data_IF_996717801690
#
_entry.id   IF_996717801690
#
_cell.length_a   1.000
_cell.length_b   1.000
_cell.length_c   1.000
_cell.angle_alpha   90.00
_cell.angle_beta   90.00
_cell.angle_gamma   90.00
#
_symmetry.space_group_name_H-M   'P 1'
#
loop_
_entity.id
_entity.type
_entity.pdbx_description
1 polymer ?
#
# COMPACT_ATOMS: atom_id res chain seq x y z
N UNK A 1 -8.55 -18.53 7.23
CA UNK A 1 -7.77 -16.86 7.15
C UNK A 1 -6.91 -17.34 5.86
N UNK A 2 -6.69 -16.23 4.70
CA UNK A 2 -6.31 -15.96 3.61
C UNK A 2 -4.83 -15.47 4.13
N UNK A 3 -3.43 -16.10 3.46
CA UNK A 3 -2.42 -15.62 3.41
C UNK A 3 -2.08 -13.65 3.32
N UNK A 4 -1.71 -12.92 3.68
CA UNK A 4 -2.13 -11.52 3.70
C UNK A 4 -0.05 -10.81 3.46
N UNK A 5 -0.71 -9.90 2.68
CA UNK A 5 0.20 -9.15 2.97
C UNK A 5 0.07 -7.48 2.80
N UNK A 6 0.56 -6.46 3.48
CA UNK A 6 0.03 -4.75 3.48
C UNK A 6 1.16 -4.29 3.04
N UNK A 7 0.94 -3.75 1.93
CA UNK A 7 2.20 -3.09 1.03
C UNK A 7 1.44 -1.32 1.20
N UNK A 8 3.10 -1.14 2.23
CA UNK A 8 2.67 1.02 2.25
C UNK A 8 3.95 1.71 1.77
N UNK A 9 3.90 2.98 1.89
CA UNK A 9 4.70 3.66 1.43
C UNK A 9 4.96 4.87 2.91
N UNK A 10 6.06 5.48 3.61
CA UNK A 10 5.72 6.94 4.11
C UNK A 10 6.26 7.91 2.64
N UNK A 11 6.34 7.49 1.54
CA UNK A 11 6.20 8.19 0.47
C UNK A 11 5.97 8.17 -1.31
N UNK A 12 5.42 9.46 -1.62
CA UNK A 12 4.62 9.60 -2.83
C UNK A 12 5.37 9.06 -3.86
N UNK A 13 4.44 8.64 -4.70
CA UNK A 13 5.28 7.80 -6.12
C UNK A 13 6.70 6.79 -5.73
N UNK A 14 6.44 6.38 -4.74
CA UNK A 14 7.17 4.82 -4.15
C UNK A 14 7.38 3.43 -5.50
N UNK A 15 6.21 3.49 -6.01
CA UNK A 15 6.11 2.32 -6.70
C UNK A 15 4.97 1.57 -6.21
N UNK A 16 4.68 1.42 -4.89
CA UNK A 16 3.88 0.64 -4.66
C UNK A 16 2.66 -0.44 -5.00
N UNK A 17 2.38 0.08 -6.27
CA UNK A 17 1.32 -0.17 -6.66
C UNK A 17 2.36 -1.28 -7.71
N UNK A 18 2.91 -0.89 -8.54
CA UNK A 18 3.84 -1.82 -9.63
C UNK A 18 4.92 -2.81 -8.63
N UNK A 19 5.19 -2.84 -7.62
CA UNK A 19 5.72 -3.82 -6.42
C UNK A 19 4.14 -4.89 -6.05
N UNK A 20 3.12 -4.18 -6.13
CA UNK A 20 1.85 -5.40 -5.59
C UNK A 20 1.41 -5.84 -7.11
N UNK A 21 1.72 -5.39 -8.03
CA UNK A 21 1.26 -6.08 -9.53
C UNK A 21 2.39 -7.47 -9.92
N UNK A 22 3.72 -6.88 -9.10
CA UNK A 22 4.52 -8.18 -9.03
C UNK A 22 3.83 -9.24 -8.59
N UNK A 23 4.19 -9.43 -7.05
CA UNK A 23 3.35 -10.18 -6.07
C UNK A 23 2.04 -10.91 -6.67
N UNK A 24 1.20 -10.13 -7.14
CA UNK A 24 -0.04 -10.34 -7.16
C UNK A 24 -0.12 -11.48 -8.83
N UNK A 25 0.94 -11.10 -9.83
CA UNK A 25 1.53 -11.72 -11.29
C UNK A 25 2.04 -12.94 -10.47
N UNK A 26 3.09 -12.88 -9.62
CA UNK A 26 3.87 -13.81 -9.41
C UNK A 26 2.91 -15.16 -8.48
N UNK A 27 2.35 -14.80 -7.53
CA UNK A 27 0.94 -15.36 -6.47
C UNK A 27 0.25 -16.11 -7.33
N UNK A 28 -0.49 -15.53 -9.11
CA UNK A 28 -0.85 -16.14 -9.52
C UNK A 28 -1.22 -17.30 -10.55
N UNK A 29 0.56 -16.77 -10.93
CA UNK A 29 1.29 -17.94 -11.24
C UNK A 29 1.75 -19.23 -10.98
N UNK A 30 1.35 -18.95 -9.72
CA UNK A 30 2.00 -20.23 -8.68
C UNK A 30 0.20 -21.04 -8.68
N UNK A 31 -0.60 -20.74 -9.35
CA UNK A 31 -2.04 -21.39 -8.96
C UNK A 31 -2.73 -20.49 -7.70
N UNK A 32 -2.01 -19.60 -7.14
CA UNK A 32 -2.92 -18.97 -5.79
C UNK A 32 -4.28 -18.36 -6.19
N UNK A 33 -5.36 -18.41 -5.58
CA UNK A 33 -6.04 -17.12 -5.57
C UNK A 33 -6.14 -16.25 -5.35
N UNK A 34 -5.95 -15.14 -5.65
CA UNK A 34 -5.16 -14.17 -5.27
C UNK A 34 -6.51 -12.97 -5.04
N UNK A 35 -6.68 -12.44 -3.65
CA UNK A 35 -7.83 -11.13 -3.69
C UNK A 35 -6.69 -9.88 -3.61
N UNK A 36 -7.08 -8.59 -4.39
CA UNK A 36 -6.28 -7.74 -3.93
C UNK A 36 -7.56 -6.64 -3.27
N UNK A 37 -6.99 -5.86 -1.95
CA UNK A 37 -7.75 -5.22 -1.17
C UNK A 37 -7.14 -3.28 -1.24
N UNK A 38 -8.03 -2.81 -1.47
CA UNK A 38 -7.51 -1.29 -1.37
C UNK A 38 -8.76 -0.73 -0.15
N UNK A 39 -7.49 -0.92 0.97
CA UNK A 39 -8.96 -0.28 2.75
C UNK A 39 -8.91 1.29 2.34
N UNK A 40 -8.61 2.12 1.76
CA UNK A 40 -8.74 3.48 1.48
C UNK A 40 -8.72 3.84 -0.35
N UNK A 41 -10.11 4.66 -0.46
CA UNK A 41 -10.25 4.51 -2.12
C UNK A 41 -9.81 5.61 -2.16
N UNK A 42 -9.64 6.78 -3.12
CA UNK A 42 -9.49 7.78 -4.05
C UNK A 42 -10.87 8.45 -3.47
N UNK A 43 -11.48 9.83 -3.46
CA UNK A 43 -12.46 10.15 -3.08
C UNK A 43 -13.63 9.55 -4.27
N UNK A 44 -14.95 9.54 -3.41
CA UNK A 44 -16.46 9.28 -3.77
C UNK A 44 -17.04 9.55 -5.03
N UNK A 45 -16.45 8.21 -6.06
CA UNK A 45 -16.75 8.71 -7.52
C UNK A 45 -15.85 8.82 -8.54
N UNK A 46 -14.83 8.68 -7.83
CA UNK A 46 -12.95 8.92 -8.56
C UNK A 46 -12.76 7.58 -9.11
N UNK A 47 -12.05 7.59 -9.88
CA UNK A 47 -11.24 6.41 -10.38
C UNK A 47 -10.22 5.85 -9.35
N UNK A 48 -9.91 4.65 -8.64
CA UNK A 48 -8.67 4.57 -8.45
C UNK A 48 -7.80 3.63 -9.51
N UNK A 49 -7.14 4.39 -10.57
CA UNK A 49 -6.22 3.60 -11.51
C UNK A 49 -5.32 2.79 -10.46
N UNK A 50 -5.00 2.53 -9.19
CA UNK A 50 -4.26 1.57 -8.51
C UNK A 50 -4.58 0.34 -8.73
N UNK A 51 -6.04 0.06 -8.03
CA UNK A 51 -7.17 -0.65 -7.43
C UNK A 51 -7.68 -1.55 -9.03
N UNK A 52 -8.11 -0.35 -10.05
CA UNK A 52 -8.22 -0.95 -11.79
C UNK A 52 -7.25 -1.70 -12.25
N UNK A 53 -5.64 -1.22 -12.14
CA UNK A 53 -4.87 -2.00 -12.62
C UNK A 53 -4.92 -3.35 -12.05
N UNK A 54 -4.77 -3.32 -10.73
CA UNK A 54 -4.60 -4.61 -10.01
C UNK A 54 -5.79 -5.83 -10.39
N UNK A 55 -7.04 -5.24 -10.25
CA UNK A 55 -8.50 -5.99 -10.31
C UNK A 55 -8.10 -6.74 -12.26
N UNK A 56 -8.01 -5.58 -13.02
CA UNK A 56 -7.71 -5.55 -14.80
C UNK A 56 -6.59 -6.95 -14.95
N UNK A 57 -6.11 -7.58 -14.17
CA UNK A 57 -5.04 -8.29 -14.49
C UNK A 57 -5.27 -10.21 -14.27
N UNK A 58 -5.36 -10.66 -15.03
CA UNK A 58 -5.95 -12.02 -15.11
C UNK A 58 -5.70 -12.70 -14.52
N UNK A 59 -6.61 -13.34 -13.74
CA UNK A 59 -6.57 -14.06 -12.70
C UNK A 59 -7.01 -13.65 -11.16
N UNK A 60 -7.05 -12.37 -11.28
CA UNK A 60 -8.25 -11.64 -10.13
C UNK A 60 -9.36 -11.50 -10.32
N UNK A 61 -10.00 -12.74 -10.10
CA UNK A 61 -11.65 -12.71 -10.50
C UNK A 61 -12.29 -12.29 -9.28
N UNK A 62 -12.58 -11.23 -8.77
CA UNK A 62 -13.22 -10.42 -7.38
C UNK A 62 -13.75 -9.23 -8.30
N UNK A 63 -14.79 -8.92 -7.91
CA UNK A 63 -15.45 -7.35 -8.39
C UNK A 63 -15.11 -6.21 -7.88
N UNK A 64 -14.74 -4.61 -8.18
CA UNK A 64 -14.28 -4.08 -7.72
C UNK A 64 -15.17 -3.24 -5.70
N UNK A 65 -16.10 -3.60 -5.76
CA UNK A 65 -16.92 -3.31 -4.74
C UNK A 65 -16.61 -3.73 -3.68
N UNK A 66 -16.11 -5.80 -3.92
CA UNK A 66 -15.37 -6.55 -3.09
C UNK A 66 -13.91 -6.02 -2.51
N UNK A 67 -13.20 -5.44 -3.00
CA UNK A 67 -12.21 -5.29 -2.83
C UNK A 67 -11.77 -3.60 -2.67
N UNK A 68 -12.57 -2.71 -2.35
CA UNK A 68 -12.47 -1.39 -1.72
C UNK A 68 -13.19 -1.31 -0.03
N UNK A 69 -12.07 -1.15 0.37
CA UNK A 69 -12.56 -0.87 2.67
C UNK A 69 -14.02 0.60 1.86
N UNK A 70 -13.13 1.83 2.37
CA UNK A 70 -13.99 2.99 2.32
C UNK A 70 -13.11 4.25 1.43
N UNK A 71 -14.12 5.24 1.31
CA UNK A 71 -13.39 6.08 0.88
C UNK A 71 -13.08 7.45 1.18
N UNK A 72 -11.95 8.25 1.26
CA UNK A 72 -11.08 9.39 1.78
C UNK A 72 -12.15 9.76 2.75
N UNK A 73 -13.27 10.37 2.64
CA UNK A 73 -14.12 11.29 3.25
C UNK A 73 -14.73 10.75 4.33
N UNK A 74 -14.70 9.10 4.28
CA UNK A 74 -15.37 7.98 5.51
C UNK A 74 -14.52 8.59 6.23
N UNK A 75 -13.54 8.84 6.25
CA UNK A 75 -11.72 8.89 8.03
C UNK A 75 -12.21 10.21 8.04
N UNK A 76 -12.17 11.48 7.27
CA UNK A 76 -11.94 12.74 7.91
C UNK A 76 -13.28 12.49 8.47
N UNK A 77 -14.86 12.19 8.47
CA UNK A 77 -15.70 11.70 8.92
C UNK A 77 -15.75 10.83 10.64
N UNK A 78 -15.05 9.63 10.09
CA UNK A 78 -15.18 9.51 12.06
C UNK A 78 -14.11 8.01 11.41
N UNK A 79 -12.61 8.15 11.87
CA UNK A 79 -11.94 7.27 11.49
C UNK A 79 -12.15 5.82 12.16
N UNK A 80 -12.76 6.16 13.45
CA UNK A 80 -13.20 4.74 14.29
C UNK A 80 -13.92 3.49 13.25
N UNK A 81 -15.35 4.11 12.86
CA UNK A 81 -16.29 3.98 12.14
C UNK A 81 -15.80 3.41 10.47
N UNK A 82 -15.11 3.75 10.29
CA UNK A 82 -13.82 3.63 9.35
C UNK A 82 -13.51 2.47 8.72
N UNK A 83 -12.69 2.18 10.69
CA UNK A 83 -11.51 1.29 10.73
C UNK A 83 -12.31 -0.15 10.58
N UNK A 84 -13.65 -0.05 11.65
CA UNK A 84 -14.51 -0.74 11.57
C UNK A 84 -14.85 -1.36 10.18
N UNK A 85 -15.52 -0.49 9.41
CA UNK A 85 -15.75 -0.78 8.17
C UNK A 85 -14.91 -1.48 7.25
N UNK A 86 -13.49 -1.50 7.01
CA UNK A 86 -12.45 -1.43 6.42
C UNK A 86 -12.14 -3.00 7.02
N UNK A 87 -12.46 -3.29 7.95
CA UNK A 87 -11.66 -4.48 8.76
C UNK A 87 -13.22 -5.54 8.06
N UNK A 88 -14.43 -5.32 8.00
CA UNK A 88 -15.77 -6.41 8.11
C UNK A 88 -15.67 -6.50 6.58
N UNK A 89 -15.32 -5.37 5.62
CA UNK A 89 -15.63 -5.72 4.22
C UNK A 89 -14.36 -6.60 3.81
N UNK A 90 -12.57 -6.14 4.44
CA UNK A 90 -11.77 -7.15 4.34
C UNK A 90 -12.11 -8.94 4.83
N UNK A 91 -12.85 -8.80 5.75
CA UNK A 91 -13.12 -10.35 6.62
C UNK A 91 -13.89 -11.20 5.47
N UNK A 92 -15.14 -9.89 5.12
CA UNK A 92 -15.92 -10.68 4.05
C UNK A 92 -15.22 -11.09 2.64
N UNK A 93 -14.59 -10.33 1.79
CA UNK A 93 -13.55 -10.51 0.37
C UNK A 93 -12.88 -12.52 0.83
N UNK A 94 -12.00 -11.83 1.99
CA UNK A 94 -10.78 -12.67 1.95
C UNK A 94 -10.89 -14.22 2.35
N UNK A 95 -12.21 -14.69 2.46
CA UNK A 95 -12.98 -16.19 2.56
C UNK A 95 -13.21 -16.59 1.17
N UNK A 96 -12.85 -15.46 0.08
CA UNK A 96 -13.15 -16.06 -1.29
C UNK A 96 -11.87 -15.90 -2.01
N UNK A 97 -10.35 -15.86 -1.22
CA UNK A 97 -8.99 -15.74 -1.63
C UNK A 97 -8.19 -16.93 -0.92
N UNK A 98 -7.22 -17.31 -1.06
CA UNK A 98 -6.18 -18.07 -0.39
C UNK A 98 -5.05 -17.08 -0.12
N UNK A 99 -4.76 -15.95 -0.67
CA UNK A 99 -4.08 -14.83 -0.67
C UNK A 99 -4.36 -13.59 -1.00
N UNK A 100 -4.26 -12.32 -0.14
CA UNK A 100 -4.56 -11.02 -0.39
C UNK A 100 -3.47 -10.41 -0.31
N UNK A 101 -3.47 -9.37 -1.38
CA UNK A 101 -2.75 -8.23 -1.87
C UNK A 101 -3.25 -7.11 -1.37
N UNK A 102 -2.56 -6.54 0.08
CA UNK A 102 -3.60 -5.38 0.56
C UNK A 102 -2.69 -4.15 -0.48
N UNK A 103 -3.37 -2.89 -0.78
CA UNK A 103 -2.66 -2.15 -0.95
C UNK A 103 -2.95 -0.47 -0.57
N UNK A 104 -1.91 0.40 0.41
CA UNK A 104 -2.21 0.90 1.54
C UNK A 104 -2.43 2.76 0.79
N UNK A 105 -3.25 3.92 1.07
CA UNK A 105 -3.22 5.01 0.52
C UNK A 105 -1.87 5.47 -0.02
N UNK A 106 -2.00 6.75 -0.60
CA UNK A 106 -1.14 8.01 -1.05
C UNK A 106 -1.70 9.08 -0.80
N UNK A 107 -2.03 9.19 0.52
CA UNK A 107 -3.16 10.73 0.61
C UNK A 107 -2.18 10.95 1.64
N UNK A 108 -1.56 12.24 1.51
CA UNK A 108 -0.78 13.37 1.69
C UNK A 108 -1.82 14.60 2.09
N UNK A 109 -2.38 14.28 2.92
CA UNK A 109 -3.16 15.38 3.19
C UNK A 109 -3.11 15.82 5.11
N UNK A 110 -2.70 17.17 4.83
CA UNK A 110 -2.26 17.59 6.03
C UNK A 110 -2.49 17.85 7.37
N UNK A 111 -3.58 17.41 7.74
CA UNK A 111 -4.63 17.10 9.14
C UNK A 111 -4.72 15.74 9.57
N UNK A 112 -4.06 14.80 9.49
CA UNK A 112 -4.17 13.57 10.13
C UNK A 112 -2.83 12.70 10.78
N UNK A 113 -2.65 12.32 12.01
CA UNK A 113 -1.58 11.85 12.11
C UNK A 113 -0.84 11.25 10.57
N UNK A 114 0.29 11.18 10.44
CA UNK A 114 0.63 10.44 9.25
C UNK A 114 0.08 9.27 8.98
N UNK A 115 0.21 9.57 7.12
CA UNK A 115 -0.30 8.13 6.68
C UNK A 115 -0.15 6.70 6.65
N UNK A 116 1.18 7.11 7.04
CA UNK A 116 2.30 5.72 7.36
C UNK A 116 1.38 5.07 9.09
N UNK A 117 0.81 5.99 9.56
CA UNK A 117 0.73 5.61 11.07
C UNK A 117 -0.73 4.62 11.33
N UNK A 118 -1.45 5.79 9.91
CA UNK A 118 -2.97 4.87 9.92
C UNK A 118 -2.62 3.58 8.76
N UNK A 119 -2.22 3.50 7.94
CA UNK A 119 -2.08 2.44 6.94
C UNK A 119 -1.61 1.40 8.07
N UNK A 120 -0.68 1.45 9.21
CA UNK A 120 -0.08 0.85 10.32
C UNK A 120 -1.07 0.08 11.23
N UNK A 121 -2.05 0.94 11.37
CA UNK A 121 -3.09 0.75 12.29
C UNK A 121 -4.02 -0.36 11.53
N UNK A 122 -4.39 -0.20 10.36
CA UNK A 122 -4.94 -0.85 9.83
C UNK A 122 -4.44 -2.42 9.61
N UNK A 123 -3.43 -2.29 9.06
CA UNK A 123 -2.48 -3.60 9.23
C UNK A 123 -2.41 -4.28 10.37
N UNK A 124 -2.16 -3.56 11.22
CA UNK A 124 -2.16 -4.40 12.77
C UNK A 124 -3.43 -5.22 12.66
N UNK A 125 -4.77 -4.37 12.87
CA UNK A 125 -5.88 -5.04 12.78
C UNK A 125 -6.86 -5.95 11.83
N UNK A 126 -5.80 -5.64 10.80
CA UNK A 126 -6.19 -7.09 9.43
C UNK A 126 -5.19 -7.79 10.10
N UNK A 127 -4.35 -8.01 10.89
CA UNK A 127 -3.18 -9.36 10.67
C UNK A 127 -2.10 -9.64 9.74
N UNK A 128 -2.22 -8.09 9.36
CA UNK A 128 -1.41 -8.19 8.02
C UNK A 128 0.02 -7.34 7.79
N UNK A 129 1.19 -8.58 7.90
CA UNK A 129 2.38 -8.03 7.75
C UNK A 129 2.75 -6.95 6.63
N UNK A 130 3.51 -6.01 7.64
CA UNK A 130 3.52 -4.63 6.67
C UNK A 130 4.97 -4.88 5.46
N UNK A 131 4.69 -4.66 4.39
CA UNK A 131 6.02 -4.59 2.74
C UNK A 131 6.26 -3.02 2.95
N UNK A 132 7.50 -2.06 3.17
CA UNK A 132 7.58 -0.62 2.94
C UNK A 132 8.05 -0.72 1.66
N UNK A 133 7.32 -0.21 1.05
CA UNK A 133 8.64 0.21 -0.79
C UNK A 133 9.02 1.71 -0.43
N UNK A 134 10.31 1.77 -0.45
CA UNK A 134 10.63 3.17 -0.67
C UNK A 134 11.50 3.54 -1.51
N UNK A 135 11.80 4.68 -2.22
CA UNK A 135 12.00 5.38 -3.69
C UNK A 135 13.64 5.39 -3.47
N UNK A 136 14.57 4.57 -4.29
CA UNK A 136 16.12 4.50 -4.44
C UNK A 136 16.36 5.15 -5.01
N UNK A 137 15.62 6.91 -5.39
CA UNK A 137 15.79 8.34 -6.27
C UNK A 137 14.73 8.95 -5.61
N UNK A 138 15.84 10.32 -5.50
CA UNK A 138 15.16 11.46 -4.85
C UNK A 138 13.79 11.95 -5.34
N UNK A 139 12.92 12.99 -5.10
CA UNK A 139 11.65 13.14 -5.49
C UNK A 139 11.85 14.25 -6.57
N UNK A 140 10.71 14.04 -7.26
CA UNK A 140 10.60 14.67 -9.17
C UNK A 140 10.29 15.78 -8.44
N UNK A 141 10.84 16.86 -8.49
CA UNK A 141 10.58 18.51 -8.31
C UNK A 141 9.25 18.79 -9.55
N UNK A 142 8.14 18.59 -9.08
CA UNK A 142 7.06 19.04 -10.12
C UNK A 142 7.00 20.93 -10.78
N UNK A 143 8.11 20.97 -10.37
CA UNK A 143 7.99 22.97 -10.43
C UNK A 143 8.92 23.01 -11.97
N UNK A 144 9.82 22.34 -12.07
CA UNK A 144 10.73 22.81 -13.36
C UNK A 144 10.78 21.90 -14.04
N UNK A 145 9.78 21.95 -15.29
CA UNK A 145 9.27 20.78 -16.74
C UNK A 145 10.45 20.33 -17.18
N UNK A 146 11.73 19.67 -16.59
CA UNK A 146 12.44 19.29 -17.37
C UNK A 146 12.36 17.79 -16.40
N UNK A 147 12.26 16.84 -17.35
CA UNK A 147 12.91 15.37 -16.91
C UNK A 147 14.07 15.48 -16.55
N UNK A 148 14.27 15.86 -14.98
CA UNK A 148 16.06 15.65 -14.52
C UNK A 148 16.16 14.15 -14.05
N UNK A 149 16.86 13.67 -14.29
CA UNK A 149 17.46 12.27 -13.73
C UNK A 149 17.43 12.84 -12.47
N UNK A 150 17.07 12.58 -11.13
CA UNK A 150 17.09 12.12 -9.93
C UNK A 150 18.47 11.39 -9.60
N UNK A 151 18.82 11.85 -8.71
CA UNK A 151 20.05 11.07 -8.05
C UNK A 151 19.67 9.86 -7.28
N UNK A 152 20.70 8.74 -7.39
CA UNK A 152 20.56 7.91 -6.26
C UNK A 152 20.43 8.22 -5.07
N UNK A 153 19.74 7.38 -4.32
CA UNK A 153 19.73 7.67 -2.85
C UNK A 153 20.94 6.66 -2.41
N UNK A 154 21.64 7.23 -1.54
CA UNK A 154 22.89 6.63 -0.77
C UNK A 154 22.05 5.63 -0.12
N UNK A 155 22.80 4.43 0.47
CA UNK A 155 22.43 3.33 1.12
C UNK A 155 22.05 4.15 2.58
N UNK A 156 22.80 4.69 2.99
CA UNK A 156 22.55 5.29 4.74
C UNK A 156 21.52 6.25 4.37
N UNK A 157 21.10 6.76 3.38
CA UNK A 157 19.63 7.36 3.44
C UNK A 157 18.38 6.47 3.67
N UNK A 158 18.88 5.35 2.77
CA UNK A 158 17.59 4.70 2.83
C UNK A 158 17.59 4.10 4.46
N UNK A 159 18.60 3.71 4.79
CA UNK A 159 18.41 2.90 6.31
C UNK A 159 18.12 3.60 7.42
N UNK A 160 18.76 4.95 7.21
CA UNK A 160 17.69 6.36 8.19
C UNK A 160 16.46 6.32 8.08
N UNK A 161 16.25 6.20 6.98
CA UNK A 161 14.53 6.17 6.49
C UNK A 161 14.02 5.03 7.14
N UNK A 162 14.20 3.78 6.99
CA UNK A 162 13.54 2.51 7.41
C UNK A 162 13.53 2.46 9.70
N UNK A 163 14.74 3.15 9.74
CA UNK A 163 15.40 3.54 11.30
C UNK A 163 14.35 3.99 11.62
N UNK A 164 13.44 5.25 10.84
CA UNK A 164 12.40 6.31 11.23
C UNK A 164 11.33 5.32 11.56
N UNK A 165 11.13 4.40 10.69
CA UNK A 165 9.76 4.34 10.21
C UNK A 165 9.20 2.88 10.98
N UNK A 166 10.16 2.09 11.87
CA UNK A 166 10.14 1.03 12.75
C UNK A 166 9.32 1.92 13.95
N UNK A 167 9.62 2.67 14.60
CA UNK A 167 8.93 3.23 15.55
C UNK A 167 7.81 3.52 15.76
N UNK A 168 7.04 4.38 14.09
CA UNK A 168 6.09 4.60 14.18
C UNK A 168 4.87 3.04 13.80
N UNK A 169 5.56 2.28 12.94
CA UNK A 169 4.92 0.72 12.99
C UNK A 169 4.70 0.43 14.17
N UNK A 170 5.61 0.04 14.76
CA UNK A 170 5.67 -0.34 16.39
C UNK A 170 4.61 0.30 16.82
N UNK A 171 4.34 1.49 17.16
CA UNK A 171 3.55 2.18 18.17
C UNK A 171 1.85 1.91 17.44
N UNK A 172 2.07 1.64 16.57
CA UNK A 172 0.39 1.08 16.04
C UNK A 172 0.39 -0.34 15.97
N UNK A 173 1.70 -1.21 16.41
CA UNK A 173 1.16 -2.60 16.80
C UNK A 173 1.14 -3.51 15.13
N UNK A 174 1.76 -2.78 14.46
CA UNK A 174 2.07 -2.99 13.09
C UNK A 174 3.63 -4.34 12.94
N UNK A 175 3.50 -5.41 12.20
CA UNK A 175 4.66 -5.93 12.03
C UNK A 175 5.19 -5.64 10.51
N UNK A 176 6.52 -5.56 10.90
CA UNK A 176 7.44 -5.10 9.52
C UNK A 176 8.08 -6.22 8.99
N UNK A 177 7.38 -6.45 7.65
CA UNK A 177 7.57 -8.06 6.97
C UNK A 177 8.81 -7.72 6.71
N UNK A 178 9.43 -6.42 5.59
CA UNK A 178 10.59 -6.20 5.23
C UNK A 178 10.22 -4.66 3.97
N UNK A 179 11.32 -4.12 3.66
CA UNK A 179 11.75 -3.18 2.83
C UNK A 179 12.06 -3.52 1.61
N UNK A 180 11.16 -2.68 0.27
CA UNK A 180 11.87 -2.76 -0.82
C UNK A 180 12.26 -1.22 -1.43
N UNK A 181 13.58 -1.39 -1.85
CA UNK A 181 14.23 0.01 -2.16
C UNK A 181 13.86 -0.58 -4.03
N UNK A 182 12.69 0.60 -4.30
CA UNK A 182 12.34 0.75 -6.12
C UNK A 182 13.36 1.90 -6.38
N UNK A 183 13.21 1.45 -7.84
CA UNK A 183 13.93 2.45 -8.65
C UNK A 183 15.43 2.38 -8.47
N UNK A 184 16.28 1.57 -7.56
CA UNK A 184 17.63 1.95 -7.56
C UNK A 184 18.64 1.93 -8.49
N UNK A 185 19.68 2.15 -8.61
CA UNK A 185 20.62 1.97 -9.41
C UNK A 185 21.06 0.30 -9.39
N UNK A 186 21.29 -0.12 -10.50
CA UNK A 186 22.13 -1.14 -10.79
C UNK A 186 23.61 -0.98 -10.31
N UNK A 187 24.28 -2.35 -9.67
CA UNK A 187 25.36 -2.09 -9.30
C UNK A 187 25.91 -2.64 -10.52
N UNK A 188 26.87 -1.51 -11.09
CA UNK A 188 28.18 -1.53 -12.10
C UNK A 188 28.83 -2.87 -11.91
#
# INVERSE_FOLDING_TARGET
MATNIYITSAEDNSGKSTVALGIVDTLIRQGVRVGVFRPISVAKGERDDVLESLIQHDGVDLPLEKCVGVAYEDIRQNAETALSRIIDRYHAMEKECEAVVIVGSDYTDVATPTELSFNARIAANLGAPVLVVLRGRGSLDRGRGALVAQPARPLADLTNMVASLIPELEAEHATLFGVIANRVEPRS
#
